data_IF_232833761693
#
_entry.id   IF_232833761693
#
_cell.length_a   1.000
_cell.length_b   1.000
_cell.length_c   1.000
_cell.angle_alpha   90.00
_cell.angle_beta   90.00
_cell.angle_gamma   90.00
#
_symmetry.space_group_name_H-M   'P 1'
#
loop_
_entity.id
_entity.type
_entity.pdbx_description
1 polymer ?
#
# COMPACT_ATOMS: atom_id res chain seq x y z
N UNK A 1 -79.76 30.00 -3.65
CA UNK A 1 -79.06 30.02 -4.33
C UNK A 1 -77.69 31.16 -4.35
N UNK A 2 -76.46 30.51 -4.25
CA UNK A 2 -75.47 31.39 -4.05
C UNK A 2 -75.80 32.73 -3.63
N UNK A 3 -74.84 33.91 -2.95
CA UNK A 3 -73.41 33.48 -2.77
C UNK A 3 -72.81 34.23 -1.11
N UNK A 4 -72.33 33.66 -1.33
CA UNK A 4 -71.55 33.98 0.09
C UNK A 4 -69.99 34.36 -0.06
N UNK A 5 -69.84 35.76 0.46
CA UNK A 5 -68.86 36.80 1.15
C UNK A 5 -67.23 36.56 0.32
N UNK A 6 -67.14 37.98 -0.02
CA UNK A 6 -65.84 38.26 -0.30
C UNK A 6 -65.15 38.09 1.20
N UNK A 7 -63.87 37.13 1.40
CA UNK A 7 -62.98 37.16 2.14
C UNK A 7 -61.48 37.65 1.59
N UNK A 8 -60.96 38.85 1.76
CA UNK A 8 -59.59 39.02 1.91
C UNK A 8 -59.01 38.49 2.76
N UNK A 9 -57.51 37.42 2.13
CA UNK A 9 -56.33 36.71 2.83
C UNK A 9 -55.60 37.39 2.42
N UNK A 10 -54.78 37.23 3.00
CA UNK A 10 -53.17 37.71 2.85
C UNK A 10 -52.36 36.77 2.41
N UNK A 11 -51.61 36.89 1.24
CA UNK A 11 -50.53 35.50 0.88
C UNK A 11 -49.47 35.92 1.85
N UNK A 12 -49.47 35.12 2.89
CA UNK A 12 -48.34 34.95 3.66
C UNK A 12 -47.11 33.87 2.82
N UNK A 13 -45.99 34.82 2.24
CA UNK A 13 -45.13 34.11 1.60
C UNK A 13 -44.11 33.20 2.65
N UNK A 14 -44.44 32.06 3.00
CA UNK A 14 -43.42 31.34 3.40
C UNK A 14 -42.30 31.07 2.82
N UNK A 15 -40.54 32.06 2.95
CA UNK A 15 -39.47 32.10 2.32
C UNK A 15 -39.26 30.52 3.15
N UNK A 16 -39.14 29.27 2.69
CA UNK A 16 -38.55 28.05 2.83
C UNK A 16 -36.76 28.54 2.82
N UNK A 17 -35.79 29.07 3.95
CA UNK A 17 -34.33 29.12 4.37
C UNK A 17 -34.30 27.24 4.38
N UNK A 18 -33.84 27.14 3.00
CA UNK A 18 -32.70 25.67 2.69
C UNK A 18 -31.65 25.64 4.11
N UNK A 19 -31.22 24.96 5.04
CA UNK A 19 -30.32 24.95 5.43
C UNK A 19 -28.83 24.91 3.85
N UNK A 20 -28.49 25.38 3.98
CA UNK A 20 -26.83 25.40 3.34
C UNK A 20 -26.42 24.25 3.74
N UNK A 21 -26.36 22.94 3.21
CA UNK A 21 -25.59 21.86 3.31
C UNK A 21 -23.94 22.13 3.63
N UNK A 22 -23.71 22.96 4.47
CA UNK A 22 -21.80 23.15 4.06
C UNK A 22 -21.43 21.52 3.52
N UNK A 23 -20.76 21.13 2.52
CA UNK A 23 -20.21 20.28 1.98
C UNK A 23 -18.84 19.98 3.17
N UNK A 24 -18.81 19.53 4.51
CA UNK A 24 -18.00 18.90 5.49
C UNK A 24 -17.16 18.04 4.77
N UNK A 25 -16.42 18.50 4.03
CA UNK A 25 -14.99 17.87 3.04
C UNK A 25 -14.25 17.70 4.92
N UNK A 26 -14.22 17.04 5.35
CA UNK A 26 -13.35 16.11 5.87
C UNK A 26 -13.85 15.43 7.46
N UNK A 27 -14.11 14.09 6.62
CA UNK A 27 -14.15 12.52 7.05
C UNK A 27 -13.06 11.97 6.97
N UNK A 28 -12.29 12.46 7.71
CA UNK A 28 -10.40 11.71 7.72
C UNK A 28 -11.13 10.75 9.08
N UNK A 29 -11.50 9.55 8.45
CA UNK A 29 -11.96 8.05 9.27
C UNK A 29 -10.41 7.56 9.50
N UNK A 30 -10.32 7.88 10.38
CA UNK A 30 -9.42 7.40 11.69
C UNK A 30 -9.20 5.71 11.54
N UNK A 31 -8.53 5.08 10.21
CA UNK A 31 -8.22 4.17 10.46
C UNK A 31 -7.61 3.99 11.90
N UNK A 32 -8.37 3.32 12.82
CA UNK A 32 -7.84 2.89 14.04
C UNK A 32 -6.83 1.32 13.48
N UNK A 33 -5.24 2.03 13.38
CA UNK A 33 -4.32 1.23 14.05
C UNK A 33 -4.46 0.97 14.78
N UNK A 34 -4.61 -0.81 15.46
CA UNK A 34 -3.99 -0.60 16.84
C UNK A 34 -2.42 -0.66 16.61
N UNK A 35 -2.25 0.43 17.53
CA UNK A 35 -1.01 0.62 17.47
C UNK A 35 -0.12 -0.55 18.12
N UNK A 36 0.63 -0.86 16.65
CA UNK A 36 1.74 -2.33 16.86
C UNK A 36 3.04 -1.60 17.79
N UNK A 37 2.59 -2.29 18.87
CA UNK A 37 3.60 -2.27 20.17
C UNK A 37 4.70 -2.61 20.16
N UNK A 38 5.19 -3.72 19.06
CA UNK A 38 6.43 -4.26 18.82
C UNK A 38 6.88 -2.87 17.94
N UNK A 39 6.04 -2.89 17.14
CA UNK A 39 7.04 -1.46 15.92
C UNK A 39 7.56 -0.52 16.52
N UNK A 40 7.22 0.46 17.66
CA UNK A 40 7.26 1.58 18.05
C UNK A 40 8.77 1.17 18.69
N UNK A 41 9.37 -0.41 18.80
CA UNK A 41 10.29 -0.50 19.76
C UNK A 41 11.74 -0.88 18.66
N UNK A 42 11.31 -0.94 16.99
CA UNK A 42 12.14 -0.87 16.42
C UNK A 42 12.98 0.48 15.93
N UNK A 43 14.74 0.76 15.83
CA UNK A 43 14.93 1.71 15.40
C UNK A 43 14.43 2.15 13.96
N UNK A 44 14.67 3.70 13.90
CA UNK A 44 13.84 4.51 13.19
C UNK A 44 12.05 4.17 12.77
N UNK A 45 11.44 3.56 14.10
CA UNK A 45 10.40 3.57 13.95
C UNK A 45 9.65 5.67 14.09
N UNK A 46 8.99 5.47 13.13
CA UNK A 46 8.27 7.00 12.78
C UNK A 46 6.38 6.65 12.81
N UNK A 47 6.34 7.69 13.84
CA UNK A 47 4.53 7.48 14.53
C UNK A 47 4.31 7.50 13.10
N UNK A 48 2.92 7.14 12.81
CA UNK A 48 2.01 7.27 11.66
C UNK A 48 1.35 8.50 11.28
N UNK A 49 1.00 9.23 12.31
CA UNK A 49 0.45 10.89 12.42
C UNK A 49 1.84 11.70 11.72
N UNK A 50 3.04 11.28 12.19
CA UNK A 50 4.16 12.08 11.40
C UNK A 50 4.39 11.38 9.98
N UNK A 51 4.15 10.86 9.44
CA UNK A 51 4.65 10.54 8.67
C UNK A 51 3.80 11.53 7.45
N UNK A 52 4.60 12.09 6.60
CA UNK A 52 3.97 13.13 5.53
C UNK A 52 2.98 12.16 4.33
N UNK A 53 2.04 13.01 3.90
CA UNK A 53 1.25 12.71 3.04
C UNK A 53 1.78 11.78 1.72
N UNK A 54 2.70 12.78 1.09
CA UNK A 54 3.32 12.69 -0.21
C UNK A 54 4.09 11.14 0.04
N UNK A 55 4.78 10.77 1.21
CA UNK A 55 5.41 9.51 1.51
C UNK A 55 4.26 8.29 1.37
N UNK A 56 2.76 8.67 2.13
CA UNK A 56 1.69 7.67 1.84
C UNK A 56 1.26 7.50 0.51
N UNK A 57 1.26 8.37 -0.06
CA UNK A 57 0.95 8.49 -1.35
C UNK A 57 1.97 7.74 -2.29
N UNK A 58 3.13 7.92 -2.15
CA UNK A 58 4.37 7.19 -2.98
C UNK A 58 4.06 5.55 -2.24
N UNK A 59 3.83 4.86 -1.18
CA UNK A 59 3.87 3.80 -0.99
C UNK A 59 2.17 3.22 -1.72
N UNK A 60 1.11 4.17 -2.32
CA UNK A 60 -0.05 3.80 -2.29
C UNK A 60 -0.88 2.56 -1.54
N UNK A 61 -0.33 2.77 0.38
CA UNK A 61 -1.05 1.85 0.97
C UNK A 61 -2.29 2.89 1.58
N UNK A 62 -3.32 3.42 0.61
CA UNK A 62 -4.50 4.18 1.46
C UNK A 62 -5.43 3.80 0.36
N UNK A 63 -6.61 4.25 1.25
CA UNK A 63 -7.81 3.85 0.34
C UNK A 63 -8.15 5.05 -0.68
N UNK A 64 -7.86 5.05 -2.38
CA UNK A 64 -7.67 5.26 -3.26
C UNK A 64 -6.52 5.12 -3.62
N UNK A 65 -5.47 4.34 -3.06
CA UNK A 65 -3.93 4.45 -3.54
C UNK A 65 -3.63 4.73 -4.98
N UNK A 66 -4.72 4.27 -5.95
CA UNK A 66 -4.13 4.64 -7.54
C UNK A 66 -4.65 6.17 -8.05
N UNK A 67 -4.72 6.59 -9.34
CA UNK A 67 -4.93 7.82 -9.71
C UNK A 67 -3.91 9.06 -9.81
N UNK A 68 -3.87 10.17 -10.58
CA UNK A 68 -3.05 10.59 -11.40
C UNK A 68 -2.03 10.66 -10.64
N UNK A 69 -2.51 12.09 -9.54
CA UNK A 69 -1.30 12.35 -8.50
C UNK A 69 0.18 11.24 -8.05
N UNK A 70 -0.41 10.53 -7.77
CA UNK A 70 -0.46 9.23 -6.92
C UNK A 70 1.14 8.86 -7.66
N UNK A 71 0.65 8.30 -9.36
CA UNK A 71 1.21 8.03 -10.23
C UNK A 71 2.74 8.87 -10.20
N UNK A 72 2.11 10.19 -10.43
CA UNK A 72 3.16 11.29 -11.01
C UNK A 72 3.79 10.97 -9.58
N UNK A 73 4.01 11.33 -8.32
CA UNK A 73 4.67 11.19 -7.39
C UNK A 73 5.61 9.47 -7.22
N UNK A 74 4.56 8.79 -7.52
CA UNK A 74 5.61 7.19 -7.62
C UNK A 74 6.91 7.33 -8.96
N UNK A 75 6.41 8.02 -9.62
CA UNK A 75 7.52 8.15 -11.04
C UNK A 75 8.16 9.24 -10.62
N UNK A 76 8.26 10.52 -9.83
CA UNK A 76 9.34 10.91 -9.32
C UNK A 76 10.06 10.54 -8.14
N UNK A 77 9.82 9.28 -7.77
CA UNK A 77 10.65 8.64 -6.86
C UNK A 77 11.14 7.75 -7.25
N UNK A 78 10.56 7.53 -8.29
CA UNK A 78 11.63 6.29 -8.95
C UNK A 78 11.16 4.91 -9.72
N UNK A 79 9.66 4.99 -9.66
CA UNK A 79 8.77 3.93 -10.02
C UNK A 79 8.77 4.07 -11.60
N UNK A 80 10.23 3.85 -12.23
CA UNK A 80 10.36 3.72 -13.57
C UNK A 80 11.13 2.63 -13.97
N UNK A 81 10.66 2.04 -15.43
CA UNK A 81 11.38 0.80 -15.98
C UNK A 81 12.74 1.27 -15.91
N UNK A 82 13.76 0.31 -15.34
CA UNK A 82 15.28 -0.12 -15.54
C UNK A 82 15.88 -0.13 -16.27
N UNK A 83 15.13 -1.27 -17.39
CA UNK A 83 15.37 -2.22 -18.25
C UNK A 83 16.90 -3.06 -17.51
N UNK A 84 17.14 -2.89 -16.18
CA UNK A 84 17.18 -4.16 -15.77
C UNK A 84 17.12 -5.52 -16.18
N UNK A 85 17.57 -6.56 -15.95
CA UNK A 85 17.91 -8.16 -16.35
C UNK A 85 18.63 -8.83 -15.19
N UNK A 86 18.00 -9.98 -14.81
CA UNK A 86 18.79 -10.14 -13.35
C UNK A 86 20.19 -11.19 -14.41
N UNK A 87 20.69 -11.22 -13.63
CA UNK A 87 22.20 -11.64 -13.49
C UNK A 87 23.09 -12.55 -12.19
N UNK A 88 22.68 -14.02 -12.66
CA UNK A 88 22.57 -14.98 -11.95
C UNK A 88 24.29 -15.05 -11.71
N UNK A 89 24.93 -15.48 -10.65
CA UNK A 89 25.45 -15.59 -9.94
C UNK A 89 25.75 -17.15 -10.32
N UNK A 90 27.13 -17.75 -11.04
CA UNK A 90 27.24 -19.01 -11.61
C UNK A 90 26.47 -19.25 -12.93
N UNK A 91 25.96 -18.47 -13.27
CA UNK A 91 24.53 -19.11 -13.82
C UNK A 91 23.58 -19.66 -14.03
N UNK A 92 23.23 -19.45 -12.28
CA UNK A 92 21.90 -20.11 -11.47
C UNK A 92 20.55 -20.36 -12.13
N UNK A 93 20.51 -21.31 -12.73
CA UNK A 93 18.53 -21.71 -13.09
C UNK A 93 17.75 -21.25 -11.87
N UNK A 94 17.31 -20.08 -12.29
CA UNK A 94 16.29 -19.36 -10.73
C UNK A 94 14.98 -19.46 -11.70
N UNK A 95 13.75 -19.38 -11.33
CA UNK A 95 12.41 -18.96 -11.73
C UNK A 95 12.53 -17.91 -12.40
N UNK A 96 11.55 -17.84 -13.49
CA UNK A 96 11.54 -16.90 -14.72
C UNK A 96 10.52 -15.52 -14.14
N UNK A 97 11.05 -14.36 -13.46
CA UNK A 97 9.70 -13.59 -13.32
C UNK A 97 8.77 -13.55 -14.68
N UNK A 98 7.68 -13.32 -14.39
CA UNK A 98 6.71 -13.57 -15.55
C UNK A 98 6.24 -12.16 -16.13
N UNK A 99 4.97 -12.08 -16.99
CA UNK A 99 4.84 -10.79 -17.41
C UNK A 99 4.59 -9.36 -16.72
N UNK A 100 4.49 -9.62 -15.20
CA UNK A 100 4.71 -8.31 -14.43
C UNK A 100 5.82 -7.84 -13.82
N UNK A 101 6.38 -7.24 -14.89
CA UNK A 101 8.06 -6.74 -13.84
C UNK A 101 7.70 -5.05 -13.34
N UNK A 102 9.22 -4.71 -12.79
CA UNK A 102 8.68 -3.66 -12.23
C UNK A 102 8.07 -2.54 -12.91
N UNK A 103 7.69 -1.31 -12.57
CA UNK A 103 7.19 -0.19 -12.86
C UNK A 103 5.64 -0.40 -14.06
N UNK A 104 5.32 -1.07 -14.09
CA UNK A 104 4.05 -1.52 -15.70
C UNK A 104 3.02 -1.03 -15.17
N UNK A 105 2.39 -0.12 -16.13
CA UNK A 105 1.22 0.25 -16.19
C UNK A 105 -0.13 -0.45 -16.48
N UNK A 106 -0.45 -0.18 -15.10
CA UNK A 106 -2.12 -1.33 -14.64
C UNK A 106 -3.14 -0.33 -14.93
N UNK A 107 -3.32 0.73 -15.18
CA UNK A 107 -4.38 1.46 -15.66
C UNK A 107 -5.40 0.78 -16.49
N UNK A 108 -5.12 0.01 -17.63
CA UNK A 108 -5.68 -0.87 -18.42
C UNK A 108 -6.18 -1.70 -17.68
N UNK A 109 -6.06 -2.12 -16.05
CA UNK A 109 -6.48 -3.31 -15.27
C UNK A 109 -7.36 -2.97 -14.19
N UNK A 110 -7.35 -1.16 -13.83
CA UNK A 110 -8.04 -0.65 -12.80
C UNK A 110 -8.63 0.44 -13.22
N UNK A 111 -9.55 0.59 -12.67
CA UNK A 111 -10.75 1.96 -12.40
C UNK A 111 -9.64 3.27 -12.41
N UNK A 112 -8.57 3.36 -12.20
CA UNK A 112 -7.59 4.71 -12.17
C UNK A 112 -6.05 4.32 -12.39
N UNK A 113 -5.32 5.16 -12.42
CA UNK A 113 -3.89 5.33 -12.95
C UNK A 113 -3.45 4.35 -11.83
N UNK A 114 -2.32 3.53 -12.40
CA UNK A 114 -1.72 2.30 -11.16
C UNK A 114 -0.46 1.93 -11.83
N UNK A 115 -0.17 2.09 -11.54
CA UNK A 115 1.55 1.40 -11.66
C UNK A 115 1.86 0.05 -10.75
N UNK A 116 2.10 -1.00 -11.46
CA UNK A 116 2.84 -2.39 -10.59
C UNK A 116 4.56 -1.97 -9.89
N UNK A 117 4.23 -2.34 -8.73
CA UNK A 117 5.41 -2.02 -8.03
C UNK A 117 6.15 -2.97 -7.27
N UNK A 118 6.43 -3.93 -8.49
CA UNK A 118 6.83 -5.12 -8.08
C UNK A 118 6.97 -6.22 -8.85
N UNK A 119 8.22 -7.17 -8.76
CA UNK A 119 7.60 -8.10 -9.91
C UNK A 119 7.12 -9.68 -9.11
N UNK A 120 6.25 -10.31 -10.54
CA UNK A 120 5.65 -11.58 -9.87
C UNK A 120 6.78 -12.82 -10.21
N UNK A 121 7.06 -13.53 -9.31
CA UNK A 121 7.61 -14.96 -9.65
C UNK A 121 6.94 -15.97 -9.65
N UNK A 122 6.31 -16.77 -10.49
CA UNK A 122 5.83 -17.86 -10.66
C UNK A 122 6.33 -18.97 -9.54
N UNK A 123 5.31 -19.48 -8.67
CA UNK A 123 6.06 -20.64 -7.94
C UNK A 123 4.84 -21.52 -7.71
N UNK A 124 4.69 -23.42 -7.24
CA UNK A 124 3.75 -23.72 -6.48
C UNK A 124 3.55 -23.35 -5.41
N UNK A 125 2.50 -23.21 -4.83
CA UNK A 125 1.87 -22.87 -3.54
C UNK A 125 2.63 -23.22 -2.27
N UNK A 126 3.41 -23.40 -1.10
CA UNK A 126 3.64 -24.22 -0.54
C UNK A 126 5.24 -23.52 -0.69
N UNK A 127 5.54 -23.35 -1.93
CA UNK A 127 7.14 -22.79 -1.73
C UNK A 127 7.95 -21.93 -0.75
N UNK A 128 8.88 -22.66 -0.16
CA UNK A 128 9.64 -21.87 0.78
C UNK A 128 10.29 -20.60 -0.07
N UNK A 129 9.75 -19.01 0.41
CA UNK A 129 10.42 -17.64 0.16
C UNK A 129 11.52 -17.81 1.15
N UNK A 130 12.73 -16.96 0.78
CA UNK A 130 13.76 -16.99 0.94
C UNK A 130 14.37 -15.48 1.53
N UNK A 131 14.79 -14.72 2.52
CA UNK A 131 15.45 -13.84 2.15
C UNK A 131 16.80 -13.16 1.97
N UNK A 132 16.11 -12.14 0.43
CA UNK A 132 16.77 -12.22 -0.42
C UNK A 132 18.42 -11.48 0.63
N UNK A 133 18.71 -10.77 1.70
CA UNK A 133 19.34 -10.27 2.37
C UNK A 133 19.46 -10.41 4.26
N UNK A 134 20.49 -10.02 4.69
CA UNK A 134 20.30 -10.05 5.74
C UNK A 134 19.58 -8.87 6.70
N UNK A 135 18.75 -8.92 7.43
CA UNK A 135 17.95 -7.78 7.79
C UNK A 135 16.64 -8.19 9.35
N UNK A 136 15.91 -7.17 9.59
CA UNK A 136 15.11 -7.53 10.60
C UNK A 136 13.69 -7.63 9.91
N UNK A 137 12.98 -8.09 10.40
CA UNK A 137 11.25 -8.55 10.03
C UNK A 137 10.61 -7.05 10.71
N UNK A 138 10.14 -6.12 9.92
CA UNK A 138 9.74 -4.93 10.51
C UNK A 138 8.07 -4.40 9.89
N UNK A 139 7.47 -5.59 9.67
CA UNK A 139 5.95 -5.48 8.95
C UNK A 139 5.12 -6.71 8.95
N UNK A 140 4.27 -6.88 9.03
CA UNK A 140 3.30 -7.93 8.74
C UNK A 140 2.08 -7.85 8.87
N UNK A 141 1.50 -7.65 7.57
CA UNK A 141 -0.16 -7.12 7.37
C UNK A 141 -0.90 -8.70 6.79
N UNK A 142 -2.23 -8.80 6.79
CA UNK A 142 -3.28 -9.96 6.62
C UNK A 142 -3.78 -9.39 5.14
N UNK A 143 -3.55 -7.65 4.74
CA UNK A 143 -4.46 -7.32 3.86
C UNK A 143 -5.41 -7.43 3.04
N UNK A 144 -6.74 -8.05 4.26
CA UNK A 144 -8.01 -8.07 3.69
C UNK A 144 -8.30 -7.06 2.52
N UNK A 145 -9.04 -7.88 2.00
CA UNK A 145 -9.60 -7.06 0.53
C UNK A 145 -8.54 -6.42 -0.32
N UNK A 146 -7.41 -6.73 -0.10
CA UNK A 146 -5.85 -5.90 -0.69
C UNK A 146 -5.64 -7.10 -1.47
N UNK A 147 -5.59 -6.58 -3.13
CA UNK A 147 -4.72 -7.43 -4.07
C UNK A 147 -3.80 -8.14 -3.51
N UNK A 148 -2.68 -7.46 -3.10
CA UNK A 148 -1.42 -7.74 -1.76
C UNK A 148 -1.47 -8.87 -1.54
N UNK A 149 -2.42 -9.81 -1.39
CA UNK A 149 -2.85 -10.70 -0.08
C UNK A 149 -1.71 -10.54 1.24
N UNK A 150 -1.38 -11.58 2.04
CA UNK A 150 -0.63 -11.86 3.14
C UNK A 150 0.89 -11.39 2.38
N UNK A 151 1.52 -10.77 3.69
CA UNK A 151 2.78 -10.05 3.42
C UNK A 151 3.64 -9.77 4.31
N UNK A 152 5.06 -10.35 4.40
CA UNK A 152 5.91 -9.63 5.31
C UNK A 152 7.02 -8.30 4.40
N UNK A 153 7.60 -7.75 5.48
CA UNK A 153 8.56 -6.93 5.21
C UNK A 153 9.84 -7.22 6.40
N UNK A 154 10.72 -6.74 4.97
CA UNK A 154 12.05 -6.43 5.93
C UNK A 154 12.77 -5.31 5.56
N UNK A 155 13.27 -4.70 6.63
CA UNK A 155 14.79 -4.07 6.53
C UNK A 155 15.86 -4.01 6.53
N UNK A 156 16.85 -3.40 5.72
CA UNK A 156 17.95 -4.41 5.72
C UNK A 156 19.11 -2.52 5.69
N UNK A 157 19.95 -2.66 6.79
CA UNK A 157 21.15 -1.82 6.90
C UNK A 157 22.03 -1.50 5.39
N UNK A 158 22.70 -0.43 5.30
CA UNK A 158 23.50 -0.28 4.20
C UNK A 158 24.72 -1.46 4.16
N UNK A 159 25.27 -1.59 5.17
CA UNK A 159 26.12 -2.53 5.72
C UNK A 159 25.56 -4.01 4.73
N UNK A 160 24.02 -4.64 5.39
CA UNK A 160 23.57 -5.74 4.71
C UNK A 160 23.61 -5.96 3.40
N UNK A 161 23.02 -4.65 2.98
CA UNK A 161 22.62 -5.02 0.96
C UNK A 161 24.15 -4.54 0.29
N UNK A 162 25.40 -3.70 0.91
CA UNK A 162 26.55 -2.77 0.03
C UNK A 162 25.50 -1.53 -0.20
N UNK A 163 24.25 -1.23 0.07
CA UNK A 163 24.14 -0.09 -0.95
C UNK A 163 24.04 1.02 -0.02
N UNK A 164 24.47 2.62 -0.35
CA UNK A 164 24.15 3.63 0.80
C UNK A 164 23.20 4.01 1.31
N UNK A 165 21.72 3.61 1.15
CA UNK A 165 21.21 3.50 1.90
C UNK A 165 19.87 2.48 2.37
N UNK A 166 19.14 2.72 3.35
CA UNK A 166 18.06 1.42 4.16
C UNK A 166 17.25 0.99 3.20
N UNK A 167 17.33 0.02 2.87
CA UNK A 167 16.49 -0.99 2.40
C UNK A 167 15.54 -1.43 2.45
N UNK A 168 14.91 -1.61 1.87
CA UNK A 168 12.62 -3.10 2.21
C UNK A 168 12.70 -3.63 1.20
N UNK A 169 13.16 -5.01 1.60
CA UNK A 169 12.65 -5.90 0.63
C UNK A 169 11.18 -6.16 1.09
N UNK A 170 10.02 -6.63 0.07
CA UNK A 170 8.48 -6.56 0.35
C UNK A 170 7.78 -7.51 -0.66
N UNK A 171 7.48 -8.97 0.80
CA UNK A 171 7.22 -10.46 -0.15
C UNK A 171 5.65 -10.45 0.44
N UNK A 172 4.91 -10.42 -0.78
CA UNK A 172 3.12 -10.37 -1.08
C UNK A 172 3.16 -11.88 -1.56
N UNK A 173 1.76 -12.18 -1.35
CA UNK A 173 0.49 -13.06 -1.63
C UNK A 173 1.28 -14.77 -0.78
N UNK A 174 1.65 -14.14 0.19
CA UNK A 174 2.36 -15.81 1.51
C UNK A 174 0.89 -16.77 1.38
N UNK A 175 1.32 -17.90 1.66
CA UNK A 175 -0.39 -18.82 1.80
C UNK A 175 -0.39 -18.28 3.22
N UNK A 176 0.27 -18.01 4.18
CA UNK A 176 0.43 -17.58 5.43
C UNK A 176 0.61 -17.10 6.23
N UNK A 177 0.34 -16.00 6.88
CA UNK A 177 1.10 -15.45 7.76
C UNK A 177 2.43 -15.56 8.04
N UNK A 178 3.41 -14.83 8.04
CA UNK A 178 5.23 -15.64 8.43
C UNK A 178 5.17 -15.92 10.04
N UNK A 179 5.87 -16.71 10.06
CA UNK A 179 6.19 -17.47 11.42
C UNK A 179 6.99 -16.07 12.29
N UNK A 180 8.20 -15.80 11.54
CA UNK A 180 8.52 -14.86 12.33
C UNK A 180 8.11 -13.62 13.03
N UNK A 181 8.50 -12.91 14.61
CA UNK A 181 7.63 -11.73 15.39
C UNK A 181 8.51 -10.91 14.39
N UNK A 182 7.91 -9.18 14.66
CA UNK A 182 8.43 -8.58 14.25
C UNK A 182 9.48 -8.09 15.22
N UNK A 183 10.70 -7.46 14.65
CA UNK A 183 11.90 -7.46 15.32
C UNK A 183 13.24 -8.86 15.28
N UNK A 184 12.32 -9.57 14.63
CA UNK A 184 13.35 -10.79 14.21
C UNK A 184 14.51 -10.30 13.70
N UNK A 185 15.45 -11.01 13.59
CA UNK A 185 16.57 -10.79 12.57
C UNK A 185 16.60 -12.07 11.58
N UNK A 186 17.03 -11.89 10.69
CA UNK A 186 17.22 -12.68 9.36
C UNK A 186 18.46 -12.78 8.61
N UNK A 187 19.11 -14.04 8.08
CA UNK A 187 20.03 -14.26 7.24
C UNK A 187 19.61 -14.14 5.90
N UNK A 188 20.36 -13.71 4.89
CA UNK A 188 19.95 -13.99 3.32
C UNK A 188 19.94 -15.56 3.27
N UNK A 189 19.15 -16.05 2.94
CA UNK A 189 18.59 -17.59 2.72
C UNK A 189 17.58 -18.21 3.56
N UNK A 190 17.57 -17.62 4.89
CA UNK A 190 16.89 -18.10 5.94
C UNK A 190 15.14 -17.98 5.55
N UNK A 191 14.22 -18.87 5.90
CA UNK A 191 13.07 -19.21 5.16
C UNK A 191 12.27 -17.66 5.77
N UNK A 192 11.18 -17.24 5.26
CA UNK A 192 10.67 -15.69 6.11
C UNK A 192 9.11 -16.48 5.93
N UNK A 193 8.75 -17.32 4.83
CA UNK A 193 7.26 -17.96 4.68
C UNK A 193 7.04 -18.64 3.59
N UNK A 194 5.59 -18.68 3.10
CA UNK A 194 5.73 -20.23 1.82
C UNK A 194 4.28 -19.04 1.06
N UNK A 195 4.69 -19.60 -0.80
CA UNK A 195 3.96 -19.07 -1.35
C UNK A 195 2.87 -19.18 -1.38
N UNK A 196 1.70 -18.57 -1.73
CA UNK A 196 -0.26 -18.79 -1.76
C UNK A 196 -0.70 -18.71 -3.11
#
# INVERSE_FOLDING_TARGET
MKNVRKIVGIALAMTLMMPAAGFAKDAEMRLSSSSCQSCEKLDGFVPPGRINDEIRKMVGKYKGGGGAENVAIQKARGVIETYLTPNFIAGGDCPEIDSEKWAIDYTHKRASAALHKGIDIPQQAGTPIRAVADGVVVGKFENEYNRKGIEVMLRHTPEQTGLPFWTYSQYTHLYEMSPLPIGAKVKMGDEIGNTG
#
